data_IF_117383826188
#
_entry.id   IF_117383826188
#
_cell.length_a   1.000
_cell.length_b   1.000
_cell.length_c   1.000
_cell.angle_alpha   90.00
_cell.angle_beta   90.00
_cell.angle_gamma   90.00
#
_symmetry.space_group_name_H-M   'P 1'
#
loop_
_entity.id
_entity.type
_entity.pdbx_description
1 polymer ?
#
# COMPACT_ATOMS: atom_id res chain seq x y z
N UNK A 1 -0.60 -15.98 -7.03
CA UNK A 1 -0.62 -15.59 -5.46
C UNK A 1 -1.28 -16.11 -4.59
N UNK A 2 -2.56 -15.88 -4.71
CA UNK A 2 -3.67 -16.44 -3.57
C UNK A 2 -3.13 -18.12 -3.58
N UNK A 3 -2.49 -19.13 -4.28
CA UNK A 3 -2.22 -20.61 -3.76
C UNK A 3 -0.98 -20.72 -3.69
N UNK A 4 -0.04 -19.39 -3.05
CA UNK A 4 1.14 -20.06 -2.79
C UNK A 4 1.50 -19.77 -1.85
N UNK A 5 0.57 -18.58 -0.90
CA UNK A 5 0.64 -18.69 0.54
C UNK A 5 -0.42 -19.62 1.14
N UNK A 6 0.12 -20.42 2.29
CA UNK A 6 -0.87 -21.13 3.07
C UNK A 6 -0.85 -20.56 4.36
N UNK A 7 -2.03 -20.45 5.24
CA UNK A 7 -1.79 -20.03 6.78
C UNK A 7 -0.64 -20.32 7.31
N UNK A 8 -0.47 -19.21 8.32
CA UNK A 8 -1.15 -18.45 8.78
C UNK A 8 -0.81 -16.85 7.41
N UNK A 9 -0.14 -17.17 6.63
CA UNK A 9 0.10 -16.26 5.26
C UNK A 9 -1.52 -16.28 4.23
N UNK A 10 -1.44 -14.60 4.48
CA UNK A 10 -2.68 -14.20 3.72
C UNK A 10 -2.39 -13.11 2.53
N UNK A 11 -2.22 -13.17 1.46
CA UNK A 11 -1.72 -12.33 0.52
C UNK A 11 -3.41 -11.04 0.13
N UNK A 12 -2.53 -10.01 1.01
CA UNK A 12 -4.27 -9.16 0.68
C UNK A 12 -3.91 -8.51 -0.43
N UNK A 13 -4.70 -8.15 -1.40
CA UNK A 13 -5.23 -7.21 -2.61
C UNK A 13 -6.19 -6.65 -2.79
N UNK A 14 -6.78 -5.87 -3.66
CA UNK A 14 -8.51 -5.45 -4.30
C UNK A 14 -9.27 -6.72 -4.61
N UNK A 15 -8.60 -7.65 -5.28
CA UNK A 15 -9.45 -8.89 -5.49
C UNK A 15 -9.31 -10.03 -4.22
N UNK A 16 -8.13 -9.92 -3.38
CA UNK A 16 -8.42 -11.17 -2.05
C UNK A 16 -10.01 -10.27 -0.77
N UNK A 17 -9.95 -9.05 -1.13
CA UNK A 17 -10.18 -7.96 -0.29
C UNK A 17 -10.70 -6.54 -0.22
N UNK A 18 -12.21 -6.95 -0.97
CA UNK A 18 -12.74 -5.74 -1.72
C UNK A 18 -13.44 -4.67 -0.92
N UNK A 19 -12.88 -4.58 0.67
CA UNK A 19 -13.11 -3.76 1.25
C UNK A 19 -12.24 -2.67 1.49
N UNK A 20 -10.88 -3.18 0.71
CA UNK A 20 -9.57 -2.68 0.62
C UNK A 20 -9.29 -1.95 -0.24
N UNK A 21 -8.85 -0.83 -0.61
CA UNK A 21 -8.21 -0.21 -1.88
C UNK A 21 -6.67 -0.13 -1.55
N UNK A 22 -5.53 -0.63 -2.30
CA UNK A 22 -4.43 -1.02 -2.57
C UNK A 22 -3.76 -0.88 -3.68
N UNK A 23 -2.67 -0.09 -4.12
CA UNK A 23 -2.56 0.11 -4.87
C UNK A 23 -0.68 -0.54 -5.13
N UNK A 24 -0.69 -1.50 -4.17
CA UNK A 24 0.29 -2.88 -4.01
C UNK A 24 -0.12 -3.93 -3.41
N UNK A 25 0.40 -4.70 -3.41
CA UNK A 25 0.11 -6.04 -2.55
C UNK A 25 0.63 -6.04 -1.46
N UNK A 26 0.02 -6.51 -0.16
CA UNK A 26 0.35 -6.94 0.89
C UNK A 26 0.47 -8.17 1.60
N UNK A 27 1.24 -8.60 2.06
CA UNK A 27 1.54 -10.25 3.08
C UNK A 27 1.16 -9.80 4.59
N UNK A 28 -0.10 -10.52 4.65
CA UNK A 28 -0.30 -10.46 6.24
C UNK A 28 -0.42 -11.60 6.97
N UNK A 29 0.63 -12.09 8.32
CA UNK A 29 0.46 -12.69 8.94
C UNK A 29 -0.89 -12.63 9.83
N UNK A 30 -1.89 -13.95 9.80
CA UNK A 30 -3.25 -13.33 9.93
C UNK A 30 -3.71 -14.10 11.74
N UNK A 31 -2.99 -15.01 12.11
CA UNK A 31 -2.37 -14.96 13.43
C UNK A 31 -1.75 -13.74 14.39
N UNK A 32 -1.35 -12.46 13.77
CA UNK A 32 -1.00 -11.28 14.59
C UNK A 32 -2.12 -10.13 14.46
N UNK A 33 -1.72 -8.91 15.20
CA UNK A 33 -2.37 -7.52 14.69
C UNK A 33 -1.42 -6.27 14.40
N UNK A 34 -1.92 -5.58 13.90
CA UNK A 34 -1.42 -4.39 13.33
C UNK A 34 -2.18 -3.34 12.87
N UNK A 35 -2.85 -2.42 14.12
CA UNK A 35 -3.79 -1.82 14.07
C UNK A 35 -4.10 -0.42 14.71
N UNK A 36 -4.16 0.29 13.57
CA UNK A 36 -4.83 1.97 14.04
C UNK A 36 -6.12 2.09 14.42
N UNK A 37 -6.09 3.25 15.38
CA UNK A 37 -7.79 3.58 16.03
C UNK A 37 -8.67 3.51 14.64
N UNK A 38 -8.21 4.10 13.55
CA UNK A 38 -9.16 4.62 12.50
C UNK A 38 -9.47 3.10 11.70
N UNK A 39 -9.03 2.09 12.25
CA UNK A 39 -9.60 0.65 11.25
C UNK A 39 -10.32 -0.28 12.54
N UNK A 40 -10.54 0.23 13.52
CA UNK A 40 -11.59 -0.70 14.24
C UNK A 40 -12.69 -0.93 13.63
N UNK A 41 -13.40 -0.22 12.94
CA UNK A 41 -14.80 -0.76 12.56
C UNK A 41 -14.46 -0.81 10.70
N UNK A 42 -13.00 -1.73 10.51
CA UNK A 42 -12.54 -1.88 9.32
C UNK A 42 -13.37 -3.46 8.81
N UNK A 43 -13.27 -3.91 7.76
CA UNK A 43 -13.73 -5.28 7.45
C UNK A 43 -12.47 -5.69 6.62
N UNK A 44 -11.34 -5.45 6.80
CA UNK A 44 -10.22 -6.48 5.78
C UNK A 44 -9.61 -6.89 7.11
N UNK A 45 -8.25 -7.93 6.79
CA UNK A 45 -7.79 -8.13 7.13
C UNK A 45 -6.57 -7.08 7.91
N UNK A 46 -6.51 -6.99 9.07
CA UNK A 46 -5.30 -6.47 10.05
C UNK A 46 -4.36 -6.95 10.72
N UNK A 47 -3.51 -8.02 10.22
CA UNK A 47 -2.44 -8.51 10.40
C UNK A 47 -0.85 -7.74 10.44
N UNK A 48 -0.04 -8.34 10.85
CA UNK A 48 1.44 -7.47 10.48
C UNK A 48 2.00 -8.12 9.43
N UNK A 49 1.98 -6.96 8.72
CA UNK A 49 2.03 -7.16 7.24
C UNK A 49 3.98 -6.32 6.82
N UNK A 50 3.67 -6.91 5.40
CA UNK A 50 4.76 -6.44 4.39
C UNK A 50 3.99 -6.26 2.81
N UNK A 51 4.48 -4.93 2.87
CA UNK A 51 3.79 -4.55 1.68
C UNK A 51 5.01 -4.74 0.16
N UNK A 52 4.25 -4.90 -0.45
CA UNK A 52 4.67 -5.82 -2.08
C UNK A 52 4.52 -4.19 -3.07
N UNK A 53 5.42 -4.00 -3.67
CA UNK A 53 5.30 -2.83 -4.58
C UNK A 53 5.40 -3.45 -6.13
N UNK A 54 4.97 -3.01 -6.61
CA UNK A 54 5.01 -3.36 -8.20
C UNK A 54 6.05 -2.44 -9.10
N UNK A 55 7.26 -2.16 -9.54
CA UNK A 55 7.64 -1.38 -10.47
C UNK A 55 6.83 -1.11 -11.92
N UNK A 56 6.15 -0.39 -11.74
CA UNK A 56 5.84 -0.40 -13.62
C UNK A 56 6.77 0.52 -14.09
N UNK A 57 6.64 0.31 -15.74
CA UNK A 57 7.46 1.21 -16.84
C UNK A 57 7.23 2.52 -16.68
N UNK A 58 8.18 3.58 -16.40
CA UNK A 58 8.04 5.00 -16.65
C UNK A 58 8.19 5.73 -17.90
N UNK A 59 6.60 6.24 -18.17
CA UNK A 59 6.32 7.07 -19.76
C UNK A 59 7.38 8.02 -19.76
N UNK A 60 8.19 8.35 -20.45
CA UNK A 60 9.36 9.26 -20.70
C UNK A 60 8.55 10.32 -21.65
N UNK A 61 7.90 10.13 -22.73
CA UNK A 61 7.05 11.47 -23.30
C UNK A 61 5.79 12.57 -22.05
N UNK A 62 6.31 13.11 -21.90
CA UNK A 62 5.74 14.43 -20.88
C UNK A 62 4.26 14.49 -21.21
N UNK A 63 3.88 14.14 -22.35
CA UNK A 63 2.38 14.27 -23.22
C UNK A 63 1.53 13.26 -22.76
N UNK A 64 2.10 12.51 -23.69
CA UNK A 64 1.81 10.88 -23.06
C UNK A 64 1.22 10.28 -21.48
N UNK A 65 2.71 10.98 -20.77
CA UNK A 65 2.62 10.57 -19.47
C UNK A 65 1.63 11.48 -18.71
N UNK A 66 1.16 12.83 -18.94
CA UNK A 66 -0.06 13.62 -18.43
C UNK A 66 -1.21 13.21 -18.67
N UNK A 67 -1.89 12.28 -20.09
CA UNK A 67 -2.77 11.75 -20.12
C UNK A 67 -3.02 10.27 -19.35
N UNK A 68 -2.07 9.73 -19.38
CA UNK A 68 -1.94 8.37 -18.25
C UNK A 68 -2.17 8.67 -16.92
N UNK A 69 -1.51 9.44 -16.89
CA UNK A 69 -1.77 9.97 -15.04
C UNK A 69 -2.72 10.03 -14.66
N UNK A 70 -3.42 11.28 -15.61
CA UNK A 70 -5.27 11.68 -15.75
C UNK A 70 -5.68 10.51 -15.41
N UNK A 71 -5.53 9.84 -16.62
CA UNK A 71 -6.94 8.70 -16.72
C UNK A 71 -6.69 7.46 -15.02
N UNK A 72 -5.50 7.16 -14.76
CA UNK A 72 -5.29 6.39 -13.71
C UNK A 72 -5.63 6.71 -12.53
N UNK A 73 -5.49 8.64 -12.07
CA UNK A 73 -6.07 9.30 -11.05
C UNK A 73 -7.43 9.44 -11.23
N UNK A 74 -8.21 9.04 -12.16
CA UNK A 74 -9.89 9.37 -12.28
C UNK A 74 -9.87 7.59 -12.33
N UNK A 75 -9.83 7.08 -12.61
CA UNK A 75 -10.03 5.41 -12.13
C UNK A 75 -9.66 5.45 -10.75
N UNK A 76 -8.44 5.54 -9.79
CA UNK A 76 -7.93 5.27 -8.81
C UNK A 76 -9.05 6.23 -7.53
N UNK A 77 -9.44 7.07 -7.39
CA UNK A 77 -9.96 8.30 -7.25
C UNK A 77 -11.93 7.76 -7.05
N UNK A 78 -12.24 6.77 -8.08
CA UNK A 78 -13.30 6.14 -8.31
C UNK A 78 -13.30 4.53 -7.18
N UNK A 79 -12.10 4.28 -7.48
CA UNK A 79 -12.14 2.72 -6.78
C UNK A 79 -11.87 3.14 -5.41
N UNK A 80 -10.99 4.16 -4.49
CA UNK A 80 -11.33 5.25 -3.64
C UNK A 80 -12.02 5.57 -2.60
N UNK A 81 -13.35 5.73 -3.88
CA UNK A 81 -14.56 6.56 -3.31
C UNK A 81 -15.42 5.30 -3.16
N UNK A 82 -15.12 3.97 -4.03
CA UNK A 82 -16.06 3.16 -3.37
C UNK A 82 -16.33 2.18 -2.03
N UNK A 83 -14.56 1.94 -1.45
CA UNK A 83 -14.21 1.73 -0.34
C UNK A 83 -14.52 2.99 0.64
N UNK A 84 -14.57 4.17 0.41
CA UNK A 84 -14.38 4.94 1.64
C UNK A 84 -15.56 5.01 2.24
N UNK A 85 -15.42 5.19 3.58
CA UNK A 85 -16.81 4.91 4.69
C UNK A 85 -17.16 6.67 4.55
N UNK A 86 -18.29 6.99 4.48
CA UNK A 86 -19.22 8.20 4.28
C UNK A 86 -19.16 8.93 5.59
N UNK A 87 -18.84 9.75 6.32
CA UNK A 87 -19.13 10.03 7.55
C UNK A 87 -18.60 11.27 7.44
N UNK A 88 -19.56 12.19 8.84
CA UNK A 88 -19.91 14.07 8.11
C UNK A 88 -18.15 14.38 8.75
N UNK A 89 -17.55 13.71 9.13
CA UNK A 89 -15.89 14.26 8.92
C UNK A 89 -15.43 14.28 7.96
N UNK A 90 -16.08 13.72 6.58
CA UNK A 90 -15.42 13.50 5.32
C UNK A 90 -15.98 15.07 4.39
N UNK A 91 -14.35 16.02 3.83
CA UNK A 91 -14.65 17.11 2.89
C UNK A 91 -15.70 16.74 1.91
N UNK A 92 -17.03 17.72 1.71
CA UNK A 92 -17.96 17.51 0.60
C UNK A 92 -17.30 17.01 -0.37
N UNK A 93 -16.23 17.72 -1.17
CA UNK A 93 -15.55 17.05 -2.68
C UNK A 93 -15.81 15.26 -2.66
N UNK A 94 -14.87 14.68 -1.66
CA UNK A 94 -14.30 13.24 -1.27
C UNK A 94 -15.81 13.05 -1.21
N UNK A 95 -17.11 13.00 0.02
CA UNK A 95 -18.45 12.59 0.01
C UNK A 95 -18.66 12.31 -1.39
N UNK A 96 -18.91 13.98 -1.86
CA UNK A 96 -19.39 13.38 -3.28
C UNK A 96 -18.40 12.19 -4.69
N UNK A 97 -17.50 12.28 -4.79
CA UNK A 97 -17.09 11.46 -5.24
C UNK A 97 -17.10 10.06 -4.63
N UNK A 98 -17.25 9.78 -3.13
CA UNK A 98 -17.49 8.64 -2.83
C UNK A 98 -19.19 7.88 -3.20
N UNK A 99 -19.81 9.42 -3.23
CA UNK A 99 -21.24 8.66 -3.08
C UNK A 99 -21.53 8.40 -5.07
N UNK A 100 -20.95 9.18 -5.55
CA UNK A 100 -20.60 8.88 -7.50
C UNK A 100 -20.05 7.75 -7.59
N UNK A 101 -19.27 7.15 -6.90
CA UNK A 101 -18.58 6.18 -6.96
C UNK A 101 -19.93 4.67 -6.63
N UNK A 102 -20.07 4.82 -5.32
CA UNK A 102 -20.81 3.99 -4.99
C UNK A 102 -22.42 3.55 -5.81
N UNK A 103 -22.93 4.47 -6.43
CA UNK A 103 -23.50 4.37 -7.30
C UNK A 103 -23.21 3.71 -8.41
N UNK A 104 -21.98 4.30 -9.24
CA UNK A 104 -20.96 3.24 -10.41
C UNK A 104 -20.68 1.95 -10.24
N UNK A 105 -20.79 1.64 -9.10
CA UNK A 105 -19.94 -0.04 -8.85
C UNK A 105 -21.31 -0.44 -8.56
N UNK A 106 -22.33 0.02 -8.45
CA UNK A 106 -23.85 -0.94 -8.66
C UNK A 106 -24.59 -1.37 -10.16
N UNK A 107 -23.61 -0.93 -10.75
CA UNK A 107 -23.36 -1.17 -12.54
C UNK A 107 -22.60 -1.95 -13.01
N UNK A 108 -21.09 -1.40 -12.55
CA UNK A 108 -19.97 -1.63 -12.99
C UNK A 108 -19.01 -2.70 -11.81
N UNK A 109 -18.91 -4.00 -12.29
CA UNK A 109 -17.84 -4.77 -11.52
C UNK A 109 -16.69 -3.78 -10.70
N UNK A 110 -16.54 -4.15 -9.83
CA UNK A 110 -15.46 -3.36 -8.61
C UNK A 110 -14.32 -4.22 -9.22
N UNK A 111 -13.88 -5.68 -9.29
CA UNK A 111 -12.89 -5.76 -9.88
C UNK A 111 -13.01 -6.01 -11.17
N UNK A 112 -13.68 -5.73 -12.03
CA UNK A 112 -12.97 -5.26 -13.37
C UNK A 112 -12.92 -3.87 -13.53
N UNK A 113 -13.05 -2.78 -12.81
CA UNK A 113 -12.54 -1.72 -12.72
C UNK A 113 -10.79 -1.60 -12.26
N UNK A 114 -11.21 -2.59 -11.32
CA UNK A 114 -9.25 -2.74 -10.98
C UNK A 114 -8.70 -3.30 -11.85
N UNK A 115 -8.93 -4.18 -12.32
CA UNK A 115 -8.54 -4.72 -13.30
C UNK A 115 -8.01 -3.94 -14.98
N UNK A 116 -8.70 -3.11 -15.38
CA UNK A 116 -8.62 -1.86 -15.96
C UNK A 116 -7.77 -1.12 -15.28
N UNK A 117 -7.57 -0.72 -13.97
CA UNK A 117 -6.80 -0.21 -13.72
C UNK A 117 -5.43 -0.63 -13.84
N UNK A 118 -5.37 -1.79 -13.63
CA UNK A 118 -4.28 -2.37 -13.41
C UNK A 118 -3.61 -2.15 -15.03
N UNK A 119 -4.31 -2.31 -16.08
CA UNK A 119 -4.38 -2.51 -17.04
C UNK A 119 -3.71 -1.15 -18.07
N UNK A 120 -4.24 -0.08 -16.92
CA UNK A 120 -3.43 0.84 -17.63
C UNK A 120 -1.74 0.83 -17.03
N UNK A 121 -1.73 0.79 -16.13
CA UNK A 121 -0.05 0.11 -16.31
C UNK A 121 0.77 -0.70 -16.72
N UNK A 122 0.28 -1.90 -16.90
CA UNK A 122 0.77 -2.51 -18.00
C UNK A 122 0.73 -2.12 -19.63
N UNK A 123 0.24 -1.35 -19.62
CA UNK A 123 0.72 -0.43 -21.39
C UNK A 123 1.73 -0.08 -21.74
N UNK A 124 2.71 0.12 -20.30
CA UNK A 124 4.20 0.21 -20.54
C UNK A 124 4.94 -1.00 -19.83
N UNK A 125 5.63 -1.54 -21.05
CA UNK A 125 6.70 -2.38 -20.55
C UNK A 125 7.55 -2.44 -19.40
N UNK A 126 7.63 -2.51 -18.37
CA UNK A 126 8.59 -2.28 -17.38
C UNK A 126 10.05 -2.99 -17.84
N UNK A 127 10.60 -3.94 -18.36
CA UNK A 127 11.30 -4.44 -18.84
C UNK A 127 12.28 -3.38 -20.00
N UNK A 128 11.40 -3.11 -20.96
CA UNK A 128 12.02 -2.48 -22.06
C UNK A 128 12.27 -0.92 -21.14
N UNK A 129 11.73 -0.65 -20.39
CA UNK A 129 11.76 1.09 -20.04
C UNK A 129 13.12 1.06 -19.22
N UNK A 130 13.69 2.06 -19.44
CA UNK A 130 15.21 2.93 -18.95
C UNK A 130 14.94 3.41 -17.44
N UNK A 131 13.53 3.91 -17.34
CA UNK A 131 13.23 3.87 -15.85
C UNK A 131 12.00 3.41 -15.08
N UNK A 132 11.47 3.04 -13.96
CA UNK A 132 10.51 2.43 -13.40
C UNK A 132 10.50 3.56 -12.47
N UNK A 133 9.05 2.99 -11.94
CA UNK A 133 9.16 3.55 -10.84
C UNK A 133 6.77 2.58 -9.70
N UNK A 134 6.83 3.29 -8.68
CA UNK A 134 5.32 2.59 -8.15
C UNK A 134 4.13 3.10 -8.24
N UNK A 135 3.70 3.95 -9.64
CA UNK A 135 3.06 4.41 -10.25
C UNK A 135 1.41 4.07 -9.71
N UNK A 136 1.20 3.05 -9.28
CA UNK A 136 -0.12 2.53 -8.53
C UNK A 136 -0.08 3.27 -7.19
N UNK A 137 0.70 3.30 -6.64
CA UNK A 137 0.94 4.27 -5.14
C UNK A 137 1.21 5.68 -4.91
N UNK A 138 1.83 5.79 -5.89
CA UNK A 138 2.56 7.27 -6.50
C UNK A 138 3.09 7.89 -6.97
N UNK A 139 2.22 8.47 -7.99
CA UNK A 139 2.40 8.69 -9.70
C UNK A 139 3.18 9.72 -9.97
N UNK A 140 3.15 10.58 -9.07
CA UNK A 140 3.66 11.95 -9.07
C UNK A 140 4.67 12.27 -8.49
N UNK A 141 5.55 11.21 -7.56
CA UNK A 141 6.88 11.74 -6.96
C UNK A 141 7.97 11.26 -7.47
N UNK A 142 9.12 12.59 -7.86
CA UNK A 142 10.08 12.91 -8.92
C UNK A 142 11.36 11.46 -8.26
N UNK A 143 10.99 11.85 -6.60
CA UNK A 143 12.08 10.81 -5.88
C UNK A 143 11.44 9.32 -5.80
N UNK A 144 10.90 8.93 -6.52
CA UNK A 144 10.23 7.53 -6.64
C UNK A 144 10.90 6.78 -7.95
N UNK A 145 11.05 7.82 -8.99
CA UNK A 145 11.57 7.34 -10.60
C UNK A 145 12.94 6.60 -10.60
N UNK A 146 13.23 5.46 -10.97
CA UNK A 146 14.54 4.75 -10.85
C UNK A 146 14.93 4.09 -11.97
N UNK A 147 16.61 3.82 -12.39
CA UNK A 147 17.04 3.40 -13.15
C UNK A 147 16.68 1.82 -13.19
N UNK A 148 16.13 1.07 -14.63
CA UNK A 148 15.96 0.14 -14.63
C UNK A 148 17.13 -0.93 -14.28
N UNK A 149 17.67 -0.51 -14.90
CA UNK A 149 19.33 -1.29 -14.72
C UNK A 149 19.61 -1.78 -13.15
N UNK A 150 18.94 -0.59 -11.84
CA UNK A 150 19.22 -0.82 -10.88
C UNK A 150 18.59 -2.47 -10.14
N UNK A 151 17.68 -2.87 -11.07
CA UNK A 151 16.54 -4.27 -10.74
C UNK A 151 17.28 -5.15 -11.40
N UNK A 152 18.40 -4.74 -12.40
CA UNK A 152 18.06 -6.19 -13.41
C UNK A 152 18.40 -7.38 -13.00
N UNK A 153 19.42 -7.31 -11.82
CA UNK A 153 19.88 -8.52 -11.30
C UNK A 153 19.95 -8.29 -9.63
N UNK A 154 20.03 -9.38 -9.09
CA UNK A 154 19.24 -9.64 -7.47
C UNK A 154 20.50 -9.69 -6.82
N UNK A 155 21.40 -8.62 -6.15
CA UNK A 155 22.07 -9.27 -4.88
C UNK A 155 22.15 -9.98 -3.95
N UNK A 156 22.91 -10.57 -3.05
CA UNK A 156 22.42 -11.36 -1.41
C UNK A 156 22.69 -10.58 -0.78
N UNK A 157 22.37 -9.44 0.14
CA UNK A 157 22.88 -9.04 1.50
C UNK A 157 23.27 -9.47 2.74
N UNK A 158 24.01 -9.56 3.90
CA UNK A 158 23.94 -10.09 5.04
C UNK A 158 22.72 -9.02 5.81
N UNK A 159 21.77 -9.59 6.63
CA UNK A 159 20.87 -8.73 7.55
C UNK A 159 21.55 -9.63 8.73
N UNK A 160 21.11 -9.15 9.74
CA UNK A 160 22.15 -9.91 11.17
C UNK A 160 22.02 -11.24 10.85
N UNK A 161 20.91 -12.07 11.38
CA UNK A 161 22.12 -13.57 10.92
C UNK A 161 21.14 -14.28 10.15
N UNK A 162 20.62 -13.52 8.81
CA UNK A 162 19.90 -13.95 7.91
C UNK A 162 20.48 -13.03 6.34
N UNK A 163 20.25 -13.90 4.91
CA UNK A 163 20.57 -12.95 4.16
C UNK A 163 18.98 -13.04 2.78
N UNK A 164 19.35 -11.34 2.49
CA UNK A 164 18.03 -11.27 1.39
C UNK A 164 18.46 -10.86 0.43
N UNK A 165 17.90 -10.58 -0.41
CA UNK A 165 18.04 -10.10 -1.86
C UNK A 165 17.59 -8.71 -1.63
N UNK A 166 18.49 -8.15 -2.63
CA UNK A 166 18.52 -6.64 -2.75
C UNK A 166 18.90 -6.65 -4.31
N UNK A 167 18.37 -5.31 -4.66
CA UNK A 167 18.53 -4.82 -5.83
C UNK A 167 20.22 -4.66 -6.40
N UNK A 168 20.48 -5.35 -7.50
CA UNK A 168 21.94 -5.09 -7.35
C UNK A 168 23.23 -3.42 -7.54
N UNK A 169 21.98 -2.14 -7.89
CA UNK A 169 22.53 -1.00 -7.37
C UNK A 169 21.76 -0.36 -6.02
N UNK A 170 22.33 -1.45 -4.85
CA UNK A 170 21.41 -0.90 -3.71
C UNK A 170 21.15 0.61 -2.96
N UNK A 171 22.57 1.45 -3.79
CA UNK A 171 23.17 2.57 -3.29
C UNK A 171 21.71 3.39 -4.00
N UNK A 172 21.84 3.20 -5.57
CA UNK A 172 20.86 3.87 -6.32
C UNK A 172 19.38 4.04 -5.39
N UNK A 173 19.21 2.67 -5.20
CA UNK A 173 17.89 2.31 -4.37
C UNK A 173 17.25 3.09 -3.28
N UNK A 174 18.57 3.12 -2.69
CA UNK A 174 18.58 4.06 -1.37
C UNK A 174 18.80 5.64 -1.31
N UNK A 175 19.33 6.40 -2.72
CA UNK A 175 19.37 7.27 -3.04
C UNK A 175 17.88 7.98 -3.11
N UNK A 176 17.57 7.17 -4.52
CA UNK A 176 16.17 7.57 -4.77
C UNK A 176 15.02 7.51 -4.18
N UNK A 177 14.97 6.48 -2.61
CA UNK A 177 13.99 6.66 -1.76
C UNK A 177 14.38 7.67 -0.66
N UNK A 178 15.43 7.92 -0.33
CA UNK A 178 15.80 8.36 1.64
C UNK A 178 16.50 9.87 0.74
N UNK A 179 17.05 9.96 -0.14
CA UNK A 179 18.48 11.10 -0.27
C UNK A 179 19.85 10.65 -0.19
N UNK A 180 20.69 11.48 -0.25
CA UNK A 180 21.92 11.00 -0.55
C UNK A 180 22.34 11.18 0.96
N UNK A 181 21.96 11.26 2.01
CA UNK A 181 21.92 11.05 3.13
C UNK A 181 21.42 10.19 4.14
N UNK A 182 20.77 9.18 3.05
CA UNK A 182 20.21 7.95 3.54
C UNK A 182 20.78 7.11 4.86
N UNK A 183 22.17 7.42 4.96
CA UNK A 183 22.83 6.63 6.01
C UNK A 183 22.59 7.65 7.41
N UNK A 184 22.11 8.52 6.85
CA UNK A 184 21.72 9.58 8.42
C UNK A 184 20.50 9.41 9.13
N UNK A 185 20.38 9.20 10.28
CA UNK A 185 19.40 8.98 11.20
C UNK A 185 18.71 10.04 11.44
N UNK A 186 17.42 9.88 10.92
CA UNK A 186 16.34 10.98 10.70
C UNK A 186 15.40 10.70 12.05
N UNK A 187 15.30 11.73 12.92
CA UNK A 187 13.54 11.63 13.94
C UNK A 187 12.50 11.88 12.78
N UNK A 188 11.76 11.19 11.71
CA UNK A 188 10.55 11.52 11.63
C UNK A 188 9.29 11.06 12.12
N UNK A 189 7.89 12.21 12.45
CA UNK A 189 6.82 11.32 12.56
C UNK A 189 6.95 10.32 11.20
N UNK A 190 6.05 8.94 11.70
CA UNK A 190 5.94 7.73 11.06
C UNK A 190 4.44 8.65 10.18
N UNK A 191 4.73 8.23 8.87
CA UNK A 191 3.85 8.04 7.56
C UNK A 191 2.52 7.42 7.91
N UNK A 192 2.40 6.42 9.12
CA UNK A 192 1.84 5.43 9.31
C UNK A 192 0.54 5.68 10.42
N UNK A 193 1.58 6.69 11.22
CA UNK A 193 0.81 6.91 12.58
C UNK A 193 1.13 5.85 14.03
N UNK A 194 0.26 5.62 14.82
CA UNK A 194 1.27 4.88 15.84
C UNK A 194 -0.19 3.81 15.61
N UNK A 195 0.57 2.79 15.71
CA UNK A 195 -0.21 1.38 15.80
C UNK A 195 -0.25 0.96 16.72
N UNK A 196 -1.10 -0.26 17.56
CA UNK A 196 -1.60 -1.58 17.74
C UNK A 196 -0.20 -2.00 17.63
N UNK A 197 0.73 -3.03 18.31
CA UNK A 197 1.04 -4.32 17.34
C UNK A 197 0.85 -5.70 18.40
N UNK A 198 0.63 -6.45 17.81
CA UNK A 198 0.55 -8.17 18.75
C UNK A 198 0.74 -9.03 17.95
N UNK A 199 2.07 -9.72 18.34
CA UNK A 199 2.45 -10.89 17.32
C UNK A 199 2.00 -11.73 17.48
N UNK A 200 1.08 -12.36 18.81
CA UNK A 200 0.56 -13.71 19.36
C UNK A 200 -1.15 -13.88 18.99
N UNK A 201 -1.81 -12.21 18.95
CA UNK A 201 -2.89 -12.47 18.86
C UNK A 201 -3.65 -11.99 17.68
N UNK A 202 -4.57 -13.15 17.20
CA UNK A 202 -4.84 -12.55 15.91
C UNK A 202 -5.74 -10.95 15.60
N UNK A 203 -6.40 -10.22 14.78
CA UNK A 203 -6.36 -9.02 14.66
C UNK A 203 -8.33 -9.05 15.27
N UNK A 204 -8.55 -10.33 14.47
CA UNK A 204 -10.20 -10.44 14.96
C UNK A 204 -10.81 -10.15 16.59
N UNK A 205 -9.69 -11.06 17.38
CA UNK A 205 -9.93 -11.27 18.61
C UNK A 205 -9.50 -9.44 19.29
N UNK A 206 -8.28 -8.96 19.29
CA UNK A 206 -7.67 -7.93 19.41
C UNK A 206 -8.83 -6.65 18.88
N UNK A 207 -9.86 -6.79 17.63
CA UNK A 207 -10.68 -5.75 17.52
C UNK A 207 -11.90 -6.03 18.16
N UNK A 208 -12.32 -7.58 18.60
CA UNK A 208 -13.47 -7.08 19.58
C UNK A 208 -13.56 -6.92 20.66
N UNK A 209 -12.21 -7.05 21.66
CA UNK A 209 -12.19 -6.60 22.63
C UNK A 209 -11.76 -4.86 22.75
N UNK A 210 -11.01 -4.08 21.86
CA UNK A 210 -10.99 -2.81 21.54
C UNK A 210 -12.42 -2.29 21.71
N UNK A 211 -12.87 -2.65 21.01
CA UNK A 211 -14.57 -2.37 20.65
C UNK A 211 -15.27 -2.49 21.36
N UNK A 212 -15.08 -3.04 22.59
CA UNK A 212 -15.44 -3.46 23.90
C UNK A 212 -15.08 -2.09 25.03
N UNK A 213 -13.95 -1.96 24.88
CA UNK A 213 -13.07 -1.24 25.35
C UNK A 213 -12.22 -0.43 24.79
N UNK A 214 -12.61 1.18 23.89
CA UNK A 214 -12.27 1.52 23.07
C UNK A 214 -10.96 2.58 24.13
N UNK A 215 -11.14 2.82 24.97
CA UNK A 215 -9.95 3.58 25.97
C UNK A 215 -8.43 2.45 26.53
N UNK A 216 -8.75 1.66 25.83
CA UNK A 216 -7.30 0.77 26.01
C UNK A 216 -6.64 0.54 24.66
N UNK A 217 -7.24 1.12 23.60
CA UNK A 217 -6.54 1.22 22.76
C UNK A 217 -5.44 2.10 22.82
N UNK A 218 -5.49 3.58 23.62
CA UNK A 218 -4.98 4.82 23.32
C UNK A 218 -3.87 4.27 25.05
N UNK A 219 -4.03 3.41 25.58
CA UNK A 219 -3.33 3.14 27.01
C UNK A 219 -1.98 2.31 26.33
N UNK A 220 -2.34 1.20 25.49
CA UNK A 220 -1.74 0.30 24.64
C UNK A 220 -0.94 0.97 23.73
N UNK A 221 -1.09 2.16 23.10
CA UNK A 221 -0.52 2.59 21.82
C UNK A 221 0.39 3.39 23.13
N UNK A 222 0.22 3.85 23.95
CA UNK A 222 1.15 4.91 24.66
C UNK A 222 2.19 3.81 25.39
N UNK A 223 2.01 3.13 26.00
CA UNK A 223 3.43 1.56 26.36
C UNK A 223 4.04 1.39 24.90
N UNK A 224 3.62 1.50 23.91
CA UNK A 224 4.41 0.87 22.60
C UNK A 224 5.30 2.18 22.07
N UNK A 225 5.39 3.36 22.62
CA UNK A 225 5.68 4.55 21.78
C UNK A 225 5.90 5.66 23.10
N UNK A 226 6.26 5.00 24.05
CA UNK A 226 6.67 5.18 25.57
C UNK A 226 8.14 6.01 24.94
N UNK A 227 8.71 7.20 25.14
CA UNK A 227 10.24 7.56 24.65
C UNK A 227 11.04 7.13 25.61
#
# INVERSE_FOLDING_TARGET
ADKEFQHPYFFQNTYSDQNLYLGHGTLRHVESTALCDYELNRKYCRGIDIDIFVLDGFIENPVLRFFHRTATMIVKKSLRGYVADLNDKMKFDKRLIAWASKGLYRFVSYKKAFAFYEQLFRMVDADKSERVSVLAYRYSSHRRIRKRSSYNEQVWIPFENVVYPAPSDTHDALVCYFGDDYMTPLHLPTAHGRRYLDATRPYQEVVEELKQHPEQFAERIKLLYTD
#
